data_IF_424015243387
#
_entry.id   IF_424015243387
#
_cell.length_a   1.000
_cell.length_b   1.000
_cell.length_c   1.000
_cell.angle_alpha   90.00
_cell.angle_beta   90.00
_cell.angle_gamma   90.00
#
_symmetry.space_group_name_H-M   'P 1'
#
loop_
_entity.id
_entity.type
_entity.pdbx_description
1 polymer ?
#
# COMPACT_ATOMS: atom_id res chain seq x y z
N UNK A 1 -4.40 5.39 -14.36
CA UNK A 1 -5.59 4.65 -13.74
C UNK A 1 -4.81 3.60 -13.06
N UNK A 2 -4.93 3.06 -11.79
CA UNK A 2 -4.66 1.86 -10.79
C UNK A 2 -6.20 1.28 -11.20
N UNK A 3 -5.79 -0.47 -11.54
CA UNK A 3 -6.75 -1.07 -11.53
C UNK A 3 -7.41 -1.33 -10.25
N UNK A 4 -6.72 -1.83 -9.25
CA UNK A 4 -7.31 -1.83 -8.25
C UNK A 4 -6.64 -1.39 -6.81
N UNK A 5 -6.65 -1.06 -5.70
CA UNK A 5 -6.01 -0.35 -4.66
C UNK A 5 -6.02 -1.32 -3.57
N UNK A 6 -6.11 -1.86 -2.33
CA UNK A 6 -5.93 -2.29 -1.01
C UNK A 6 -5.31 -1.28 -0.48
N UNK A 7 -6.07 -0.88 0.84
CA UNK A 7 -5.15 -0.17 2.23
C UNK A 7 -5.51 -1.12 3.20
N UNK A 8 -4.12 -1.04 3.72
CA UNK A 8 -4.61 -2.20 4.95
C UNK A 8 -4.08 -0.99 5.89
N UNK A 9 -4.83 -0.64 7.38
CA UNK A 9 -4.44 0.46 7.95
C UNK A 9 -5.89 0.28 8.88
N UNK A 10 -5.40 0.18 10.56
CA UNK A 10 -6.20 0.15 11.40
C UNK A 10 -7.18 1.06 11.54
N UNK A 11 -6.95 2.76 11.20
CA UNK A 11 -7.54 3.75 11.75
C UNK A 11 -8.48 3.97 10.44
N UNK A 12 -9.55 4.05 11.00
CA UNK A 12 -11.34 4.36 10.39
C UNK A 12 -11.30 5.41 9.59
N UNK A 13 -10.77 6.40 10.18
CA UNK A 13 -10.62 8.23 9.92
C UNK A 13 -9.84 7.89 8.72
N UNK A 14 -8.75 7.66 8.65
CA UNK A 14 -7.94 7.53 7.88
C UNK A 14 -8.48 6.95 6.26
N UNK A 15 -8.79 5.60 6.67
CA UNK A 15 -9.94 5.07 5.36
C UNK A 15 -10.44 6.26 4.83
N UNK A 16 -11.50 7.17 5.19
CA UNK A 16 -12.04 7.85 4.70
C UNK A 16 -11.36 9.01 4.49
N UNK A 17 -9.80 9.27 5.03
CA UNK A 17 -9.83 10.74 4.40
C UNK A 17 -8.88 9.84 2.80
N UNK A 18 -8.28 8.41 2.90
CA UNK A 18 -7.93 7.84 1.84
C UNK A 18 -8.47 7.86 1.03
N UNK A 19 -10.02 7.16 0.97
CA UNK A 19 -10.99 6.88 -0.19
C UNK A 19 -11.39 8.45 -0.93
N UNK A 20 -11.71 9.24 -0.28
CA UNK A 20 -11.96 10.61 -0.47
C UNK A 20 -10.72 11.20 -2.19
N UNK A 21 -9.58 11.10 -1.57
CA UNK A 21 -8.15 11.39 -2.19
C UNK A 21 -8.08 10.71 -3.36
N UNK A 22 -8.48 9.08 -3.29
CA UNK A 22 -7.99 8.62 -4.27
C UNK A 22 -9.51 8.87 -5.39
N UNK A 23 -11.00 9.46 -5.13
CA UNK A 23 -12.28 9.52 -5.58
C UNK A 23 -12.08 10.95 -6.42
N UNK A 24 -11.33 12.23 -5.73
CA UNK A 24 -10.63 13.46 -6.15
C UNK A 24 -10.25 13.22 -7.15
N UNK A 25 -8.91 11.95 -7.35
CA UNK A 25 -7.85 12.15 -7.86
C UNK A 25 -8.48 11.18 -8.71
N UNK A 26 -9.03 10.45 -9.39
CA UNK A 26 -9.84 9.38 -10.23
C UNK A 26 -8.59 8.64 -9.91
N UNK A 27 -8.06 7.68 -9.17
CA UNK A 27 -6.79 7.57 -8.91
C UNK A 27 -7.08 5.75 -9.69
N UNK A 28 -7.76 5.17 -9.08
CA UNK A 28 -8.75 3.63 -9.08
C UNK A 28 -9.95 3.83 -9.30
N UNK A 29 -10.26 2.29 -10.26
CA UNK A 29 -11.85 2.00 -9.99
C UNK A 29 -12.51 1.57 -8.79
N UNK A 30 -11.30 0.66 -8.41
CA UNK A 30 -11.59 -0.17 -7.30
C UNK A 30 -10.68 0.03 -6.03
N UNK A 31 -11.49 0.14 -4.89
CA UNK A 31 -10.34 0.28 -3.88
C UNK A 31 -11.08 -0.11 -2.81
N UNK A 32 -10.64 -0.88 -1.49
CA UNK A 32 -10.64 -1.59 -0.63
C UNK A 32 -9.61 -1.03 0.68
N UNK A 33 -10.61 -1.34 1.65
CA UNK A 33 -9.36 -0.65 2.87
C UNK A 33 -9.99 -1.99 3.48
N UNK A 34 -9.30 -2.48 4.77
CA UNK A 34 -9.08 -3.31 5.46
C UNK A 34 -8.74 -2.69 7.28
N UNK A 35 -9.06 -3.37 8.30
CA UNK A 35 -8.35 -2.71 9.19
C UNK A 35 -7.32 -3.68 9.84
N UNK A 36 -7.13 -4.86 9.44
CA UNK A 36 -5.65 -5.61 9.90
C UNK A 36 -5.45 -7.14 8.71
N UNK A 37 -4.08 -6.79 8.78
CA UNK A 37 -3.20 -8.20 8.53
C UNK A 37 -3.99 -9.35 7.98
N UNK A 38 -5.07 -9.88 9.01
CA UNK A 38 -5.39 -11.18 8.59
C UNK A 38 -6.69 -11.04 7.48
N UNK A 39 -7.78 -9.68 7.78
CA UNK A 39 -8.86 -9.86 6.68
C UNK A 39 -7.62 -9.12 5.81
N UNK A 40 -6.57 -8.55 5.33
CA UNK A 40 -5.55 -8.47 3.97
C UNK A 40 -5.67 -10.12 3.33
N UNK A 41 -4.88 -10.75 4.47
CA UNK A 41 -4.38 -12.58 4.16
C UNK A 41 -5.93 -12.92 3.45
N UNK A 42 -7.05 -12.81 4.08
CA UNK A 42 -8.29 -13.47 3.18
C UNK A 42 -8.37 -13.24 1.72
N UNK A 43 -7.98 -11.55 1.67
CA UNK A 43 -8.26 -11.20 0.17
C UNK A 43 -7.00 -11.89 -0.58
N UNK A 44 -6.10 -11.40 -0.26
CA UNK A 44 -5.21 -12.12 -0.86
C UNK A 44 -4.80 -13.87 -0.97
N UNK A 45 -5.51 -14.65 -0.35
CA UNK A 45 -5.92 -16.17 -0.23
C UNK A 45 -6.73 -16.27 -1.03
N UNK A 46 -7.63 -15.45 -1.21
CA UNK A 46 -8.49 -15.46 -2.83
C UNK A 46 -8.75 -15.34 -3.78
N UNK A 47 -8.03 -13.81 -3.66
CA UNK A 47 -7.67 -13.41 -4.84
C UNK A 47 -6.48 -13.73 -5.78
N UNK A 48 -5.78 -14.29 -4.98
CA UNK A 48 -4.25 -14.83 -5.66
C UNK A 48 -4.45 -16.02 -6.13
N UNK A 49 -5.25 -16.35 -6.14
CA UNK A 49 -6.02 -17.74 -7.35
C UNK A 49 -6.23 -17.30 -8.64
N UNK A 50 -6.75 -16.60 -8.67
CA UNK A 50 -7.37 -15.83 -9.90
C UNK A 50 -6.72 -14.41 -10.21
N UNK A 51 -5.57 -14.80 -11.23
CA UNK A 51 -4.79 -13.53 -11.65
C UNK A 51 -6.01 -12.22 -12.05
N UNK A 52 -6.78 -12.20 -12.41
CA UNK A 52 -7.43 -11.09 -12.71
C UNK A 52 -8.39 -10.25 -11.50
N UNK A 53 -8.27 -11.02 -10.39
CA UNK A 53 -8.96 -10.11 -9.26
C UNK A 53 -7.84 -9.01 -7.68
N UNK A 54 -6.38 -9.80 -8.09
CA UNK A 54 -5.43 -9.88 -7.09
C UNK A 54 -5.35 -8.03 -7.24
N UNK A 55 -4.99 -7.48 -6.05
CA UNK A 55 -4.60 -5.66 -6.45
C UNK A 55 -3.33 -5.49 -7.37
N UNK A 56 -3.39 -4.28 -7.61
CA UNK A 56 -2.34 -3.74 -8.83
C UNK A 56 -1.47 -3.65 -7.46
N UNK A 57 -2.00 -2.34 -6.44
CA UNK A 57 -1.26 -1.62 -5.82
C UNK A 57 -1.80 -1.87 -3.76
N UNK A 58 -0.47 -1.88 -3.06
CA UNK A 58 -1.09 -2.10 -2.08
C UNK A 58 -0.56 -1.16 -1.06
N UNK A 59 -0.96 -0.84 -0.46
CA UNK A 59 -0.78 0.31 0.81
C UNK A 59 -0.43 0.17 2.12
N UNK A 60 0.36 -0.40 2.94
CA UNK A 60 0.05 -0.82 4.11
C UNK A 60 0.69 0.19 5.42
N UNK A 61 -0.23 -0.05 5.99
CA UNK A 61 0.18 1.05 7.18
C UNK A 61 1.50 0.64 8.37
N UNK A 62 2.41 1.35 8.58
CA UNK A 62 3.81 0.35 9.17
C UNK A 62 3.42 0.01 10.68
N UNK A 63 2.34 0.34 11.65
CA UNK A 63 1.88 -0.01 12.64
C UNK A 63 0.40 -0.29 12.93
N UNK A 64 -0.19 -1.53 12.65
CA UNK A 64 -0.94 -1.70 12.62
C UNK A 64 -1.49 -2.62 13.47
N UNK A 65 -2.04 -1.68 15.10
CA UNK A 65 -2.39 -2.06 16.11
C UNK A 65 -3.75 -3.45 16.07
N UNK A 66 -3.41 -4.57 17.06
CA UNK A 66 -4.05 -5.97 17.19
C UNK A 66 -3.92 -6.90 15.88
N UNK A 67 -2.96 -6.53 15.15
CA UNK A 67 -2.77 -7.54 13.91
C UNK A 67 -1.53 -8.40 14.45
N UNK A 68 -1.74 -9.52 13.60
CA UNK A 68 -0.60 -10.73 14.07
C UNK A 68 0.80 -10.28 13.26
N UNK A 69 0.97 -9.46 12.58
CA UNK A 69 1.66 -8.92 11.92
C UNK A 69 1.83 -7.36 11.76
N UNK A 70 3.21 -6.64 11.83
CA UNK A 70 3.22 -5.20 11.00
C UNK A 70 3.18 -5.28 9.73
N UNK A 71 3.37 -3.78 9.28
CA UNK A 71 3.14 -3.44 8.03
C UNK A 71 4.64 -3.86 7.26
N UNK A 72 5.79 -4.46 7.83
CA UNK A 72 6.89 -4.71 7.17
C UNK A 72 7.08 -5.97 6.91
N UNK A 73 6.75 -6.74 8.31
CA UNK A 73 6.08 -8.56 8.09
C UNK A 73 4.97 -8.40 7.16
N UNK A 74 4.02 -7.93 6.62
CA UNK A 74 3.15 -7.66 5.90
C UNK A 74 3.65 -7.35 3.99
N UNK A 75 4.55 -6.62 4.06
CA UNK A 75 4.94 -6.54 3.00
C UNK A 75 5.77 -8.02 2.66
N UNK A 76 6.55 -8.02 3.27
CA UNK A 76 8.03 -9.40 3.36
C UNK A 76 7.00 -10.43 3.17
N UNK A 77 5.65 -10.92 3.70
CA UNK A 77 4.89 -12.28 3.29
C UNK A 77 4.26 -11.79 2.21
N UNK A 78 3.63 -10.85 2.00
CA UNK A 78 3.09 -10.12 0.11
C UNK A 78 4.18 -10.89 -0.88
N UNK A 79 5.40 -10.39 -0.61
CA UNK A 79 6.26 -10.56 -2.08
C UNK A 79 6.67 -12.42 -1.52
N UNK A 80 6.69 -12.81 -0.41
CA UNK A 80 7.75 -14.11 -0.41
C UNK A 80 6.12 -15.27 -0.86
N UNK A 81 5.18 -14.98 -0.47
CA UNK A 81 4.58 -15.83 -0.51
C UNK A 81 3.28 -15.69 -2.27
N UNK A 82 3.26 -14.30 -2.48
CA UNK A 82 2.42 -13.82 -3.14
C UNK A 82 2.91 -13.28 -4.89
N UNK A 83 4.52 -13.39 -4.85
CA UNK A 83 5.05 -12.79 -5.58
C UNK A 83 5.22 -11.15 -6.28
N UNK A 84 5.64 -11.39 -7.33
CA UNK A 84 5.94 -9.73 -7.36
C UNK A 84 5.06 -9.48 -8.55
N UNK A 85 3.36 -9.82 -7.87
CA UNK A 85 2.44 -9.21 -9.21
C UNK A 85 1.57 -8.23 -8.45
N UNK A 86 1.77 -7.53 -7.12
CA UNK A 86 1.46 -6.10 -6.67
C UNK A 86 2.51 -4.88 -6.59
N UNK A 87 2.52 -4.07 -6.99
CA UNK A 87 3.25 -2.85 -6.19
C UNK A 87 2.79 -2.04 -4.81
N UNK A 88 3.39 -2.84 -4.37
CA UNK A 88 3.58 -2.24 -2.44
C UNK A 88 4.38 -1.38 -1.80
N UNK A 89 4.04 -1.02 -0.85
CA UNK A 89 4.88 -0.21 -0.04
C UNK A 89 4.08 0.60 1.22
N UNK A 90 5.05 1.21 2.26
CA UNK A 90 4.06 1.72 3.26
C UNK A 90 3.51 2.88 3.09
N UNK A 91 2.70 3.47 3.93
CA UNK A 91 2.01 4.19 4.27
C UNK A 91 1.82 4.52 6.19
N UNK A 92 2.59 5.72 6.36
CA UNK A 92 3.11 5.90 7.72
C UNK A 92 2.91 7.22 8.28
N UNK A 93 2.61 7.65 9.49
CA UNK A 93 2.71 8.82 9.84
C UNK A 93 4.30 9.42 10.19
N UNK A 94 5.11 8.90 10.25
CA UNK A 94 6.53 8.89 10.10
C UNK A 94 7.45 8.32 8.82
N UNK A 95 8.50 8.97 8.98
CA UNK A 95 9.04 9.12 7.91
C UNK A 95 10.85 8.78 8.42
N UNK A 96 11.10 7.69 9.65
CA UNK A 96 12.09 7.34 10.11
C UNK A 96 13.07 6.46 9.09
N UNK A 97 13.87 6.77 9.31
CA UNK A 97 14.69 6.01 7.96
C UNK A 97 15.18 4.64 8.37
N UNK A 98 15.11 4.48 9.78
CA UNK A 98 15.39 3.13 9.86
C UNK A 98 14.76 2.31 9.81
N UNK A 99 13.39 2.93 10.05
CA UNK A 99 11.95 1.98 9.58
C UNK A 99 12.29 1.93 7.87
N UNK A 100 12.41 2.91 6.92
CA UNK A 100 12.74 3.17 5.79
C UNK A 100 13.45 1.85 5.35
N UNK A 101 15.18 1.64 5.98
CA UNK A 101 16.22 1.00 5.56
C UNK A 101 15.30 -0.89 5.38
N UNK A 102 14.06 -1.25 6.69
CA UNK A 102 13.40 -2.31 7.04
C UNK A 102 12.52 -2.91 5.71
N UNK A 103 11.98 -1.27 5.41
CA UNK A 103 11.09 -1.71 4.45
C UNK A 103 11.27 -1.73 3.31
N UNK A 104 12.43 -1.63 3.10
CA UNK A 104 12.83 -1.48 1.36
C UNK A 104 13.89 -3.21 1.60
N UNK A 105 14.47 -3.26 2.39
CA UNK A 105 15.09 -4.98 2.36
C UNK A 105 13.50 -5.86 2.54
N UNK A 106 12.30 -5.53 2.73
CA UNK A 106 11.35 -6.34 3.08
C UNK A 106 10.58 -6.38 1.53
N UNK A 107 10.88 -5.40 0.97
CA UNK A 107 10.12 -5.51 -0.83
C UNK A 107 9.31 -4.41 -0.48
N UNK A 108 8.85 -3.36 -0.11
CA UNK A 108 8.54 -2.14 0.01
C UNK A 108 9.16 -1.21 -1.45
N UNK A 109 8.47 -0.38 -2.33
CA UNK A 109 9.40 0.27 -3.71
C UNK A 109 8.73 1.64 -2.92
N UNK A 110 7.60 1.99 -2.35
CA UNK A 110 7.85 3.60 -1.92
C UNK A 110 6.83 3.68 -0.46
N UNK A 111 7.37 4.58 0.27
CA UNK A 111 6.83 5.15 1.39
C UNK A 111 5.98 6.73 1.30
N UNK A 112 4.76 6.44 1.73
CA UNK A 112 3.69 7.86 1.81
C UNK A 112 4.11 8.06 3.43
N UNK A 113 4.16 9.58 3.71
CA UNK A 113 3.67 10.11 4.75
C UNK A 113 2.44 10.33 4.95
N UNK A 114 1.63 9.58 5.98
CA UNK A 114 0.65 10.02 6.04
C UNK A 114 0.10 11.35 6.45
N UNK A 115 -0.74 11.97 6.34
CA UNK A 115 -1.56 13.54 6.67
C UNK A 115 -2.90 13.48 6.32
N UNK A 116 -3.62 14.60 6.50
CA UNK A 116 -5.19 14.69 6.42
C UNK A 116 -5.25 15.59 4.76
N UNK A 117 -4.13 15.94 4.48
CA UNK A 117 -4.14 16.37 3.23
C UNK A 117 -2.79 15.40 2.47
N UNK A 118 -3.26 14.18 2.33
CA UNK A 118 -2.89 12.96 1.13
C UNK A 118 -2.71 13.53 -0.18
N UNK A 119 -3.86 13.76 -0.55
CA UNK A 119 -4.07 14.03 -1.88
C UNK A 119 -2.62 14.42 -2.73
N UNK A 120 -2.07 15.48 -2.59
CA UNK A 120 -0.66 15.99 -3.46
C UNK A 120 0.56 14.50 -3.34
N UNK A 121 0.48 14.00 -2.68
CA UNK A 121 1.53 13.10 -2.31
C UNK A 121 0.78 11.78 -2.93
N UNK A 122 -0.86 11.67 -2.90
CA UNK A 122 -0.75 10.35 -4.00
C UNK A 122 -1.14 10.82 -5.46
N UNK A 123 -1.57 12.04 -5.96
CA UNK A 123 -1.19 12.56 -7.02
C UNK A 123 0.59 12.76 -7.74
N UNK A 124 1.62 12.53 -7.05
CA UNK A 124 3.35 12.41 -7.17
C UNK A 124 2.76 10.86 -7.28
N UNK A 125 2.46 10.27 -7.23
CA UNK A 125 2.57 8.39 -6.34
C UNK A 125 1.69 7.86 -7.96
N UNK A 126 0.65 8.75 -8.34
CA UNK A 126 0.01 8.37 -9.57
C UNK A 126 0.93 8.42 -10.35
N UNK A 127 1.53 9.36 -10.71
CA UNK A 127 2.69 10.45 -11.69
C UNK A 127 3.74 9.09 -12.21
N UNK A 128 4.43 8.27 -11.24
CA UNK A 128 5.14 7.49 -10.83
C UNK A 128 5.22 5.87 -10.65
N UNK A 129 3.95 5.50 -10.63
CA UNK A 129 3.09 4.31 -10.58
C UNK A 129 3.47 3.32 -11.88
N UNK A 130 3.53 3.82 -12.63
CA UNK A 130 3.90 3.02 -14.15
C UNK A 130 5.49 2.56 -13.43
N UNK A 131 6.20 3.20 -13.80
CA UNK A 131 8.19 2.90 -12.97
C UNK A 131 7.46 2.17 -12.02
N UNK A 132 7.12 2.04 -10.73
CA UNK A 132 6.97 1.03 -9.79
C UNK A 132 6.13 -0.73 -10.55
N UNK A 133 5.25 -0.47 -11.49
CA UNK A 133 4.39 -1.47 -11.70
C UNK A 133 6.12 -2.25 -12.67
N UNK A 134 7.00 -1.61 -13.50
CA UNK A 134 7.88 -2.18 -14.52
C UNK A 134 9.12 -2.11 -13.53
N UNK A 135 9.26 -2.05 -12.49
CA UNK A 135 10.18 -1.90 -11.62
C UNK A 135 11.47 -1.43 -12.08
N UNK A 136 11.40 -0.33 -12.92
CA UNK A 136 12.50 0.57 -12.96
C UNK A 136 11.82 1.71 -12.34
N UNK A 137 11.29 2.20 -11.03
CA UNK A 137 11.01 3.49 -10.61
C UNK A 137 12.09 3.14 -9.23
N UNK A 138 13.09 4.20 -8.71
CA UNK A 138 13.88 3.75 -7.56
C UNK A 138 12.81 4.25 -6.47
N UNK A 139 13.05 3.80 -4.59
CA UNK A 139 12.08 3.70 -3.53
C UNK A 139 12.64 5.05 -3.07
N UNK A 140 11.12 5.83 -3.45
CA UNK A 140 10.85 6.85 -2.71
C UNK A 140 9.82 7.40 -1.97
N UNK A 141 10.28 8.21 -0.97
CA UNK A 141 9.46 8.81 0.14
C UNK A 141 8.57 10.03 -0.37
N UNK A 142 7.31 10.16 0.27
CA UNK A 142 6.60 11.01 -0.45
C UNK A 142 5.81 11.86 0.94
N UNK A 143 6.39 13.16 0.96
CA UNK A 143 6.54 13.69 2.19
C UNK A 143 6.32 14.95 1.90
#
# INVERSE_FOLDING_TARGET
MIDSILLVDDENLFHLVFEDACSLLDITLSLKSVSSTEEAEKIFSERFRKKDTRPECVFVDLNIVGSKYDGIEMIRKINFEYGNGCVVGIISSSSDENEQVKAIKAGAQFWIVKSDDIEPRLEDFKKDFEGYKNRTAPFKVYK
#
